data_IF_555084836290
#
_entry.id   IF_555084836290
#
_cell.length_a   1.000
_cell.length_b   1.000
_cell.length_c   1.000
_cell.angle_alpha   90.00
_cell.angle_beta   90.00
_cell.angle_gamma   90.00
#
_symmetry.space_group_name_H-M   'P 1'
#
loop_
_entity.id
_entity.type
_entity.pdbx_description
1 polymer ?
#
# COMPACT_ATOMS: atom_id res chain seq x y z
N UNK A 1 40.02 22.14 34.70
CA UNK A 1 39.31 21.87 33.81
C UNK A 1 39.07 20.76 33.06
N UNK A 2 37.78 20.59 33.51
CA UNK A 2 36.82 19.08 32.49
C UNK A 2 36.61 18.96 31.86
N UNK A 3 36.58 18.62 30.62
CA UNK A 3 36.41 18.52 29.81
C UNK A 3 35.03 17.52 29.97
N UNK A 4 33.97 17.32 29.85
CA UNK A 4 32.80 16.85 30.37
C UNK A 4 31.59 17.73 29.35
N UNK A 5 31.82 17.21 27.89
CA UNK A 5 30.24 17.51 27.18
C UNK A 5 30.21 17.30 25.88
N UNK A 6 30.67 16.34 25.38
CA UNK A 6 31.08 15.96 23.98
C UNK A 6 30.21 15.22 23.67
N UNK A 7 29.83 13.87 24.31
CA UNK A 7 29.13 12.77 24.00
C UNK A 7 27.56 12.83 24.14
N UNK A 8 27.10 13.71 24.24
CA UNK A 8 25.34 13.92 23.75
C UNK A 8 25.15 14.39 22.41
N UNK A 9 25.91 15.10 21.36
CA UNK A 9 25.25 15.21 20.10
C UNK A 9 25.36 13.80 19.12
N UNK A 10 25.87 13.02 19.14
CA UNK A 10 26.09 12.05 18.75
C UNK A 10 25.06 10.73 18.94
N UNK A 11 24.53 10.45 20.21
CA UNK A 11 23.19 10.05 19.90
C UNK A 11 21.75 10.29 19.52
N UNK A 12 21.64 11.87 19.62
CA UNK A 12 20.35 12.26 18.82
C UNK A 12 20.04 12.11 17.12
N UNK A 13 20.97 12.21 16.73
CA UNK A 13 21.83 12.12 14.87
C UNK A 13 21.23 10.41 14.81
N UNK A 14 21.73 9.48 14.98
CA UNK A 14 22.05 8.30 15.22
C UNK A 14 20.01 7.30 15.10
N UNK A 15 19.73 8.36 16.05
CA UNK A 15 18.00 7.92 17.04
C UNK A 15 17.22 8.45 16.03
N UNK A 16 17.56 9.28 15.23
CA UNK A 16 16.06 10.17 13.90
C UNK A 16 16.83 9.72 13.26
N UNK A 17 17.99 9.14 12.37
CA UNK A 17 17.85 8.16 11.49
C UNK A 17 17.47 6.60 11.15
N UNK A 18 17.07 6.36 12.59
CA UNK A 18 16.26 4.94 12.87
C UNK A 18 15.23 5.02 12.88
N UNK A 19 14.35 6.49 13.01
CA UNK A 19 12.86 6.33 12.85
C UNK A 19 12.09 6.43 11.81
N UNK A 20 12.98 7.03 10.83
CA UNK A 20 12.07 7.35 9.68
C UNK A 20 12.45 6.37 8.57
N UNK A 21 11.13 5.81 7.96
CA UNK A 21 10.99 4.95 6.69
C UNK A 21 12.08 5.23 5.67
N UNK A 22 13.63 5.25 5.13
CA UNK A 22 13.35 3.30 5.36
C UNK A 22 14.61 2.68 6.19
N UNK A 23 14.81 3.36 7.54
CA UNK A 23 15.72 3.31 8.17
C UNK A 23 15.37 1.81 9.47
N UNK A 24 14.42 1.55 9.68
CA UNK A 24 13.92 0.14 10.46
C UNK A 24 14.42 -0.86 11.01
N UNK A 25 15.44 -1.20 9.90
CA UNK A 25 16.34 -2.40 9.93
C UNK A 25 17.81 -1.96 9.42
N UNK A 26 18.62 -0.92 9.75
CA UNK A 26 19.75 -0.79 8.93
C UNK A 26 20.90 -1.64 9.24
N UNK A 27 21.00 -2.31 10.45
CA UNK A 27 21.99 -3.40 10.97
C UNK A 27 21.39 -5.07 10.81
N UNK A 28 20.08 -4.81 9.72
CA UNK A 28 19.90 -6.22 9.99
C UNK A 28 19.42 -6.22 7.98
N UNK A 29 20.39 -6.39 7.08
CA UNK A 29 20.28 -6.46 5.81
C UNK A 29 18.91 -7.20 5.19
N UNK A 30 18.67 -8.40 5.70
CA UNK A 30 17.91 -9.67 5.30
C UNK A 30 16.42 -9.30 6.02
N UNK A 31 16.01 -8.15 7.08
CA UNK A 31 15.12 -8.16 7.55
C UNK A 31 14.37 -6.99 6.43
N UNK A 32 15.49 -5.41 6.27
CA UNK A 32 15.55 -4.50 5.41
C UNK A 32 14.56 -4.81 3.78
N UNK A 33 15.17 -6.11 3.37
CA UNK A 33 14.85 -6.30 1.93
C UNK A 33 13.28 -7.06 1.91
N UNK A 34 13.02 -7.46 2.92
CA UNK A 34 11.52 -7.91 3.62
C UNK A 34 10.35 -6.66 3.42
N UNK A 35 10.79 -5.89 4.58
CA UNK A 35 10.16 -5.02 5.10
C UNK A 35 10.27 -4.38 3.42
N UNK A 36 10.92 -3.53 2.58
CA UNK A 36 10.73 -2.86 1.37
C UNK A 36 9.49 -3.73 0.57
N UNK A 37 9.39 -4.85 0.48
CA UNK A 37 8.99 -5.49 -0.40
C UNK A 37 7.65 -5.53 -0.01
N UNK A 38 7.32 -6.09 1.44
CA UNK A 38 6.05 -5.91 2.18
C UNK A 38 5.74 -4.36 1.90
N UNK A 39 6.20 -3.23 2.13
CA UNK A 39 5.82 -2.21 1.57
C UNK A 39 5.35 -2.07 0.81
N UNK A 40 6.06 -2.09 -0.67
CA UNK A 40 5.63 -2.54 -2.02
C UNK A 40 4.31 -2.94 -1.98
N UNK A 41 4.12 -4.19 -1.52
CA UNK A 41 3.08 -5.03 -1.39
C UNK A 41 1.98 -4.60 -0.78
N UNK A 42 2.24 -3.75 0.24
CA UNK A 42 0.85 -3.11 0.36
C UNK A 42 0.76 -1.52 0.00
N UNK A 43 1.11 -0.49 -0.93
CA UNK A 43 1.20 -0.13 -1.84
C UNK A 43 0.02 -0.49 -2.79
N UNK A 44 0.13 -1.54 -3.53
CA UNK A 44 -0.09 -1.94 -4.47
C UNK A 44 -1.57 -2.60 -4.38
N UNK A 45 -1.49 -3.47 -2.43
CA UNK A 45 -2.75 -3.91 -2.20
C UNK A 45 -3.86 -2.70 -2.30
N UNK A 46 -3.16 -1.67 -1.52
CA UNK A 46 -4.39 -0.23 -1.15
C UNK A 46 -4.87 0.49 -2.39
N UNK A 47 -3.83 0.61 -3.48
CA UNK A 47 -3.91 1.00 -4.74
C UNK A 47 -5.12 0.10 -5.33
N UNK A 48 -4.80 -1.35 -5.75
CA UNK A 48 -6.07 -2.17 -6.50
C UNK A 48 -7.17 -2.33 -5.45
N UNK A 49 -7.34 -1.96 -4.30
CA UNK A 49 -8.28 -2.64 -3.58
C UNK A 49 -9.16 -1.30 -3.36
N UNK A 50 -8.65 0.04 -3.47
CA UNK A 50 -9.12 1.21 -3.29
C UNK A 50 -9.99 1.13 -4.84
N UNK A 51 -8.79 1.13 -6.14
CA UNK A 51 -9.41 1.25 -7.64
C UNK A 51 -10.69 0.15 -7.61
N UNK A 52 -10.30 -1.19 -7.29
CA UNK A 52 -11.83 -1.74 -7.42
C UNK A 52 -12.90 -1.88 -6.48
N UNK A 53 -12.85 -1.12 -5.43
CA UNK A 53 -13.78 -0.81 -4.91
C UNK A 53 -14.77 0.18 -5.33
N UNK A 54 -13.84 1.55 -5.51
CA UNK A 54 -14.42 2.61 -5.88
C UNK A 54 -14.41 3.19 -7.34
N UNK A 55 -13.50 2.96 -8.14
CA UNK A 55 -13.52 3.13 -9.67
C UNK A 55 -13.95 2.08 -10.48
N UNK A 56 -14.04 0.85 -10.21
CA UNK A 56 -14.77 0.00 -10.68
C UNK A 56 -16.46 -0.58 -10.37
N UNK A 57 -16.73 -0.30 -9.06
CA UNK A 57 -17.85 -0.06 -8.16
C UNK A 57 -18.94 0.89 -9.31
N UNK A 58 -18.02 2.27 -9.24
CA UNK A 58 -19.29 3.32 -10.17
C UNK A 58 -19.63 2.88 -11.47
N UNK A 59 -19.09 2.04 -11.85
CA UNK A 59 -19.69 1.34 -13.31
C UNK A 59 -20.57 0.37 -13.37
N UNK A 60 -20.78 -0.78 -12.00
CA UNK A 60 -21.58 -1.40 -11.88
C UNK A 60 -22.76 -1.04 -11.40
N UNK A 61 -23.25 0.36 -10.94
CA UNK A 61 -24.12 1.13 -10.44
C UNK A 61 -24.99 1.69 -11.28
N UNK A 62 -24.80 1.35 -12.56
CA UNK A 62 -25.52 1.48 -14.06
C UNK A 62 -26.41 0.54 -14.50
N UNK A 63 -27.89 0.72 -14.13
CA UNK A 63 -28.53 -0.44 -14.68
C UNK A 63 -28.83 -1.19 -15.82
N UNK A 64 -27.62 -1.24 -16.39
CA UNK A 64 -27.70 -1.85 -18.10
C UNK A 64 -27.23 -2.77 -17.33
N UNK A 65 -27.58 -4.27 -18.06
CA UNK A 65 -26.83 -5.52 -18.43
C UNK A 65 -25.23 -5.31 -18.65
N UNK A 66 -24.37 -5.22 -17.82
CA UNK A 66 -22.99 -4.73 -18.61
C UNK A 66 -22.36 -5.41 -19.16
N UNK A 67 -22.91 -7.01 -19.73
CA UNK A 67 -22.43 -8.31 -20.18
C UNK A 67 -21.42 -8.82 -19.26
N UNK A 68 -21.44 -8.45 -18.16
CA UNK A 68 -20.24 -8.86 -17.27
C UNK A 68 -20.72 -9.94 -16.49
N UNK A 69 -20.06 -11.30 -16.84
CA UNK A 69 -20.52 -12.33 -16.22
C UNK A 69 -20.21 -12.63 -14.40
N UNK A 70 -19.53 -11.74 -13.97
CA UNK A 70 -18.97 -11.71 -13.16
C UNK A 70 -19.36 -10.78 -11.98
N UNK A 71 -19.62 -11.19 -10.72
CA UNK A 71 -19.59 -10.05 -9.52
C UNK A 71 -18.56 -9.32 -9.20
N UNK A 72 -18.58 -8.13 -9.52
CA UNK A 72 -17.57 -6.97 -9.09
C UNK A 72 -16.88 -7.33 -7.66
N UNK A 73 -18.21 -7.39 -6.59
CA UNK A 73 -17.79 -7.51 -5.05
C UNK A 73 -16.86 -8.85 -4.80
N UNK A 74 -17.71 -10.11 -5.72
CA UNK A 74 -16.64 -11.27 -5.32
C UNK A 74 -15.10 -11.05 -5.87
N UNK A 75 -15.16 -10.21 -6.95
CA UNK A 75 -13.72 -10.09 -7.99
C UNK A 75 -13.02 -8.75 -6.97
N UNK A 76 -13.43 -8.12 -6.12
CA UNK A 76 -12.56 -7.18 -5.00
C UNK A 76 -12.32 -7.94 -3.74
N UNK A 77 -13.28 -9.08 -3.64
CA UNK A 77 -12.84 -9.73 -2.12
C UNK A 77 -11.70 -10.69 -2.72
N UNK A 78 -11.96 -11.12 -4.21
CA UNK A 78 -11.03 -12.59 -4.58
C UNK A 78 -9.44 -11.75 -4.05
N UNK A 79 -9.48 -10.63 -4.62
CA UNK A 79 -8.23 -9.85 -5.29
C UNK A 79 -7.79 -9.48 -3.70
N UNK A 80 -8.64 -8.85 -2.55
CA UNK A 80 -7.90 -8.66 -1.20
C UNK A 80 -7.76 -9.93 -0.63
N UNK A 81 -8.00 -10.90 -0.60
CA UNK A 81 -7.81 -12.00 -0.21
C UNK A 81 -5.97 -12.71 -0.90
N UNK A 82 -6.10 -12.53 -2.22
CA UNK A 82 -5.07 -13.07 -2.91
C UNK A 82 -4.13 -12.17 -2.56
N UNK A 83 -3.90 -10.87 -2.54
CA UNK A 83 -2.99 -9.82 -2.39
C UNK A 83 -2.68 -9.72 -0.78
N UNK A 84 -3.29 -9.96 0.02
CA UNK A 84 -3.07 -10.50 1.48
C UNK A 84 -2.06 -11.47 1.99
N UNK A 85 -2.27 -12.47 0.98
CA UNK A 85 -1.31 -13.81 1.49
C UNK A 85 0.31 -13.65 0.82
N UNK A 86 0.71 -12.77 -0.31
CA UNK A 86 2.12 -12.82 -0.60
C UNK A 86 2.39 -11.15 0.50
N UNK A 87 1.37 -10.68 1.25
CA UNK A 87 1.88 -9.73 2.14
C UNK A 87 1.95 -10.62 3.79
N UNK A 88 1.16 -11.27 3.89
CA UNK A 88 1.45 -11.95 4.72
C UNK A 88 2.75 -13.17 4.81
N UNK A 89 2.78 -13.80 3.86
CA UNK A 89 4.72 -14.16 4.12
C UNK A 89 5.58 -13.17 3.86
N UNK A 90 5.30 -11.89 3.48
CA UNK A 90 6.86 -11.34 3.50
C UNK A 90 6.63 -10.65 4.67
N UNK A 91 5.60 -10.60 5.62
CA UNK A 91 5.75 -10.23 7.32
C UNK A 91 6.07 -11.39 7.67
N UNK A 92 5.68 -12.36 7.98
CA UNK A 92 6.59 -13.67 8.41
C UNK A 92 8.19 -13.91 8.31
N UNK A 93 8.28 -13.73 6.47
CA UNK A 93 9.85 -13.51 6.18
C UNK A 93 10.71 -12.45 6.89
N UNK A 94 10.13 -11.17 7.66
CA UNK A 94 10.64 -10.27 8.28
C UNK A 94 10.32 -10.63 9.59
N UNK A 95 9.55 -11.55 10.28
CA UNK A 95 9.64 -11.60 11.64
C UNK A 95 11.53 -13.25 11.55
N UNK A 96 10.66 -13.84 10.47
CA UNK A 96 11.79 -14.66 10.97
C UNK A 96 13.57 -13.95 10.41
N UNK A 97 13.46 -13.49 9.96
CA UNK A 97 14.90 -12.58 9.27
C UNK A 97 15.09 -11.52 10.74
N UNK A 98 14.55 -11.35 11.22
CA UNK A 98 14.78 -10.35 12.92
C UNK A 98 14.84 -11.94 13.92
N UNK A 99 14.82 -13.28 14.26
CA UNK A 99 15.13 -14.05 14.56
C UNK A 99 16.20 -15.18 14.01
N UNK A 100 16.97 -14.96 13.12
CA UNK A 100 18.03 -15.16 12.52
C UNK A 100 17.51 -16.49 12.27
N UNK A 101 16.29 -17.09 11.63
CA UNK A 101 16.12 -18.33 11.02
C UNK A 101 16.07 -18.33 9.68
N UNK A 102 17.17 -18.46 9.37
CA UNK A 102 18.12 -18.15 7.90
C UNK A 102 17.01 -19.37 6.81
N UNK A 103 16.91 -20.71 7.18
CA UNK A 103 16.12 -21.54 6.40
C UNK A 103 14.53 -21.06 6.66
N UNK A 104 13.70 -20.69 7.30
CA UNK A 104 12.91 -20.37 7.21
C UNK A 104 12.28 -18.94 6.51
N UNK A 105 13.18 -18.45 6.79
CA UNK A 105 13.27 -16.84 5.93
C UNK A 105 13.50 -17.35 4.65
N UNK A 106 14.34 -17.82 3.89
CA UNK A 106 14.59 -18.02 2.36
C UNK A 106 13.42 -18.50 1.97
N UNK A 107 12.79 -19.60 2.58
CA UNK A 107 11.69 -20.37 1.92
C UNK A 107 10.50 -19.15 2.27
N UNK A 108 10.33 -18.79 3.62
CA UNK A 108 9.38 -17.98 3.43
C UNK A 108 9.39 -16.53 2.14
N UNK A 109 10.13 -16.22 1.86
CA UNK A 109 10.72 -15.12 0.80
C UNK A 109 10.28 -15.45 -0.11
N UNK A 110 11.34 -16.99 -0.83
CA UNK A 110 10.76 -17.31 -2.15
C UNK A 110 9.36 -17.73 -2.17
N UNK A 111 8.23 -18.15 -1.21
CA UNK A 111 6.78 -18.32 -1.47
C UNK A 111 6.33 -17.16 -1.14
N UNK A 112 6.79 -16.12 -0.66
CA UNK A 112 6.10 -14.51 -0.70
C UNK A 112 6.55 -14.12 -2.53
N UNK A 113 7.69 -14.32 -3.10
CA UNK A 113 8.06 -14.03 -4.14
C UNK A 113 6.95 -15.01 -5.46
N UNK A 114 6.84 -16.58 -5.15
CA UNK A 114 5.97 -17.12 -6.10
C UNK A 114 4.47 -16.48 -5.76
N UNK A 115 4.31 -15.96 -5.21
CA UNK A 115 2.65 -15.84 -4.35
C UNK A 115 2.36 -14.52 -5.18
N UNK A 116 3.54 -13.32 -5.43
CA UNK A 116 3.45 -12.24 -5.48
C UNK A 116 3.21 -12.13 -7.18
N UNK A 117 4.29 -13.30 -7.53
CA UNK A 117 3.79 -12.97 -9.28
C UNK A 117 3.08 -13.73 -9.71
N UNK A 118 2.23 -15.10 -9.55
CA UNK A 118 1.08 -15.36 -9.58
C UNK A 118 -0.10 -14.85 -9.11
N UNK A 119 -0.25 -13.47 -8.28
CA UNK A 119 -1.07 -12.75 -7.92
C UNK A 119 -1.23 -11.62 -8.97
N UNK A 120 -0.02 -11.17 -9.41
CA UNK A 120 -0.04 -10.04 -9.65
C UNK A 120 -0.33 -10.48 -11.39
N UNK A 121 0.29 -11.38 -11.87
CA UNK A 121 -0.24 -11.92 -13.16
C UNK A 121 -1.58 -11.85 -13.35
N UNK A 122 -2.61 -12.77 -11.99
CA UNK A 122 -4.10 -12.58 -12.37
C UNK A 122 -4.72 -11.33 -11.98
N UNK A 123 -3.74 -10.55 -11.35
CA UNK A 123 -4.45 -8.91 -11.40
C UNK A 123 -4.45 -8.15 -12.54
N UNK A 124 -3.25 -8.63 -13.23
CA UNK A 124 -3.31 -8.15 -14.81
C UNK A 124 -3.84 -8.69 -15.43
N UNK A 125 -4.37 -9.94 -15.77
CA UNK A 125 -5.53 -10.42 -16.70
C UNK A 125 -6.90 -9.96 -16.19
N UNK A 126 -7.40 -9.58 -14.88
CA UNK A 126 -8.46 -9.48 -14.21
C UNK A 126 -8.70 -7.86 -15.24
N UNK A 127 -7.51 -7.34 -14.79
CA UNK A 127 -7.68 -5.60 -15.78
C UNK A 127 -7.49 -5.64 -16.74
N UNK A 128 -6.96 -6.33 -17.75
CA UNK A 128 -7.06 -6.69 -19.31
C UNK A 128 -8.22 -6.86 -19.70
N UNK A 129 -9.26 -8.09 -18.59
CA UNK A 129 -10.36 -8.75 -19.11
C UNK A 129 -11.35 -7.52 -18.82
N UNK A 130 -11.33 -6.90 -17.71
CA UNK A 130 -12.51 -5.82 -17.56
C UNK A 130 -12.10 -4.96 -18.32
N UNK A 131 -10.97 -4.22 -18.91
CA UNK A 131 -10.94 -3.18 -19.92
C UNK A 131 -11.34 -3.41 -21.07
N UNK A 132 -11.40 -4.29 -21.45
CA UNK A 132 -11.88 -5.06 -22.71
C UNK A 132 -13.41 -5.03 -22.91
N UNK A 133 -14.05 -5.39 -21.90
CA UNK A 133 -16.09 -4.95 -21.79
C UNK A 133 -15.82 -3.90 -21.64
N UNK A 134 -15.15 -2.80 -20.85
CA UNK A 134 -15.15 -1.57 -21.58
C UNK A 134 -14.86 -1.29 -22.43
N UNK A 135 -14.24 -1.24 -23.29
CA UNK A 135 -14.28 -1.07 -24.43
C UNK A 135 -15.40 -1.14 -25.55
N UNK A 136 -15.67 -2.62 -25.32
CA UNK A 136 -16.89 -3.52 -26.60
C UNK A 136 -18.43 -2.71 -26.24
N UNK A 137 -18.33 -1.92 -25.38
CA UNK A 137 -19.70 -0.76 -25.09
C UNK A 137 -19.74 0.28 -25.50
N UNK A 138 -20.59 0.39 -26.40
CA UNK A 138 -20.41 1.72 -27.25
C UNK A 138 -20.53 3.11 -26.52
N UNK A 139 -20.21 3.05 -25.01
CA UNK A 139 -20.29 4.35 -24.43
C UNK A 139 -18.54 4.38 -23.88
N UNK A 140 -18.33 5.79 -24.15
CA UNK A 140 -16.78 6.68 -23.71
C UNK A 140 -17.00 6.82 -22.14
N UNK A 141 -16.17 5.96 -21.69
CA UNK A 141 -15.91 6.08 -20.22
C UNK A 141 -14.71 7.05 -19.75
N UNK A 142 -15.41 8.26 -19.60
CA UNK A 142 -14.91 9.29 -19.29
C UNK A 142 -14.28 9.34 -17.55
N UNK A 143 -13.11 9.65 -17.21
CA UNK A 143 -12.92 9.89 -16.09
C UNK A 143 -12.62 11.63 -15.81
N UNK A 144 -13.66 12.07 -14.48
CA UNK A 144 -13.97 13.43 -14.10
C UNK A 144 -12.51 14.11 -14.18
N UNK A 145 -12.53 15.29 -14.75
CA UNK A 145 -11.32 15.89 -14.88
C UNK A 145 -10.41 16.65 -13.44
N UNK A 146 -9.17 16.47 -12.81
CA UNK A 146 -8.87 16.65 -11.08
C UNK A 146 -8.54 17.95 -11.62
N UNK A 147 -9.19 18.62 -10.29
CA UNK A 147 -8.86 20.29 -10.32
C UNK A 147 -7.32 20.27 -10.64
N UNK A 148 -7.10 21.60 -11.41
CA UNK A 148 -5.85 21.80 -11.45
C UNK A 148 -5.19 21.18 -12.87
N UNK A 149 -5.80 20.63 -13.53
CA UNK A 149 -5.55 20.02 -14.82
C UNK A 149 -4.39 18.86 -14.12
N UNK A 150 -4.21 18.24 -13.38
CA UNK A 150 -3.64 17.14 -12.67
C UNK A 150 -4.44 15.91 -13.62
N UNK A 151 -2.93 15.33 -13.89
CA UNK A 151 -3.47 13.61 -14.75
C UNK A 151 -3.71 12.91 -13.36
N UNK A 152 -4.62 11.64 -13.83
CA UNK A 152 -5.00 11.02 -12.36
C UNK A 152 -3.96 10.18 -11.51
N UNK A 153 -2.58 9.75 -12.27
CA UNK A 153 -1.32 9.07 -12.22
C UNK A 153 -1.19 9.97 -11.77
N UNK A 154 -0.58 11.14 -11.41
CA UNK A 154 -0.18 12.03 -10.82
C UNK A 154 -0.63 12.84 -9.42
N UNK A 155 -2.28 12.26 -9.66
CA UNK A 155 -2.82 12.50 -7.85
C UNK A 155 -2.90 11.42 -7.67
N UNK A 156 -3.04 10.25 -7.91
CA UNK A 156 -2.55 9.16 -7.18
C UNK A 156 -1.19 9.20 -6.28
N UNK A 157 -0.19 9.53 -6.93
CA UNK A 157 1.02 9.53 -6.43
C UNK A 157 1.06 10.87 -5.57
N UNK A 158 0.63 11.51 -5.30
CA UNK A 158 0.29 12.72 -4.55
C UNK A 158 -0.87 12.26 -3.32
N UNK A 159 -1.41 11.21 -3.62
CA UNK A 159 -2.38 10.74 -2.42
C UNK A 159 -1.45 9.42 -1.44
N UNK A 160 -0.36 8.62 -2.40
CA UNK A 160 0.34 7.33 -1.99
C UNK A 160 1.68 8.52 -0.67
N UNK A 161 2.26 10.04 -1.25
CA UNK A 161 2.91 10.78 -0.57
C UNK A 161 2.74 11.44 0.56
N UNK A 162 1.20 11.80 0.69
CA UNK A 162 0.53 12.21 1.63
C UNK A 162 0.81 11.22 2.70
N UNK A 163 0.30 10.38 2.13
CA UNK A 163 0.15 9.14 3.05
C UNK A 163 1.10 8.59 3.92
N UNK A 164 2.42 8.83 3.11
CA UNK A 164 3.75 8.11 3.35
C UNK A 164 4.04 9.11 4.48
N UNK A 165 4.32 10.64 4.32
CA UNK A 165 4.46 11.74 5.34
C UNK A 165 3.50 11.71 6.37
N UNK A 166 2.14 11.30 6.28
CA UNK A 166 1.08 10.81 7.78
C UNK A 166 1.39 9.96 8.10
N UNK A 167 2.16 8.80 7.92
CA UNK A 167 2.39 7.87 8.51
C UNK A 167 4.25 7.58 9.39
N UNK A 168 4.98 8.56 8.67
CA UNK A 168 5.80 8.99 9.25
C UNK A 168 5.80 9.58 10.35
N UNK A 169 5.24 10.76 10.37
CA UNK A 169 4.93 11.85 11.51
C UNK A 169 4.26 11.03 12.76
N UNK A 170 3.23 9.92 11.85
CA UNK A 170 2.71 9.39 13.16
C UNK A 170 3.13 8.37 14.15
N UNK A 171 4.34 7.74 13.43
CA UNK A 171 5.38 6.60 13.56
C UNK A 171 6.31 7.10 14.80
N UNK A 172 6.61 8.42 14.17
CA UNK A 172 7.79 9.80 14.81
C UNK A 172 6.90 10.14 16.43
N UNK A 173 5.87 10.19 16.26
CA UNK A 173 4.88 11.10 17.37
C UNK A 173 4.73 10.08 18.72
N UNK A 174 4.40 8.45 17.75
CA UNK A 174 3.97 7.36 18.91
C UNK A 174 5.52 7.05 19.23
N UNK A 175 6.39 7.09 18.81
CA UNK A 175 8.29 6.65 18.87
C UNK A 175 8.29 7.86 20.55
N UNK A 176 8.08 9.33 20.45
CA UNK A 176 8.58 10.14 21.32
C UNK A 176 7.81 9.92 22.00
N UNK A 177 6.40 9.41 22.29
CA UNK A 177 5.16 9.01 23.61
C UNK A 177 6.01 8.20 24.14
N UNK A 178 6.29 7.21 23.53
CA UNK A 178 7.03 5.82 23.95
C UNK A 178 8.35 6.19 24.88
N UNK A 179 8.96 6.84 24.71
CA UNK A 179 10.33 7.09 25.23
C UNK A 179 10.47 8.06 26.35
N UNK A 180 8.75 8.81 26.23
CA UNK A 180 8.51 9.31 27.85
C UNK A 180 8.06 8.23 28.95
N UNK A 181 7.51 7.24 28.29
CA UNK A 181 6.85 6.57 28.91
C UNK A 181 7.93 5.34 29.56
N UNK A 182 8.93 5.22 29.21
CA UNK A 182 10.72 4.12 29.36
C UNK A 182 9.72 3.24 28.74
N UNK A 183 8.79 2.99 27.64
CA UNK A 183 8.18 1.69 27.11
C UNK A 183 9.30 1.21 25.98
N UNK A 184 10.04 0.31 25.83
CA UNK A 184 10.93 0.13 24.82
C UNK A 184 9.96 -0.72 23.61
N UNK A 185 9.55 -0.38 22.72
CA UNK A 185 8.92 -0.67 21.56
C UNK A 185 9.56 -0.98 20.61
N UNK A 186 9.32 -2.61 20.52
CA UNK A 186 10.54 -3.28 19.67
C UNK A 186 10.06 -2.64 18.07
N UNK A 187 11.27 -2.83 17.23
CA UNK A 187 11.35 -1.86 15.83
C UNK A 187 10.15 -2.58 14.59
N UNK A 188 9.39 -4.03 15.34
CA UNK A 188 8.75 -4.36 14.26
C UNK A 188 7.29 -3.91 14.71
N UNK A 189 7.04 -3.31 16.04
CA UNK A 189 5.59 -2.96 16.03
C UNK A 189 5.86 -1.33 15.71
N UNK A 190 6.73 -0.59 15.74
CA UNK A 190 7.05 0.40 15.18
C UNK A 190 7.00 0.41 13.82
N UNK A 191 7.48 -0.42 12.71
CA UNK A 191 6.94 -0.54 11.52
C UNK A 191 5.39 -1.25 11.33
N UNK A 192 4.94 -1.78 12.09
CA UNK A 192 3.48 -2.38 11.41
C UNK A 192 2.76 -1.12 11.91
N UNK A 193 3.06 -0.16 12.84
CA UNK A 193 1.96 0.79 12.93
C UNK A 193 2.61 1.84 12.05
N UNK A 194 3.17 2.32 11.94
CA UNK A 194 3.82 3.02 10.69
C UNK A 194 3.05 2.74 9.18
N UNK A 195 2.87 0.95 9.21
CA UNK A 195 2.39 0.50 7.82
C UNK A 195 0.96 0.45 7.67
N UNK A 196 0.26 0.13 8.98
CA UNK A 196 -1.06 0.46 9.03
C UNK A 196 -1.78 1.58 9.52
N UNK A 197 -0.83 2.81 9.40
CA UNK A 197 -1.39 4.06 9.05
C UNK A 197 -1.11 4.93 8.00
N UNK A 198 -0.15 4.20 7.22
CA UNK A 198 0.11 4.43 5.88
C UNK A 198 -1.24 4.24 5.02
N UNK A 199 -1.52 2.75 5.72
CA UNK A 199 -2.13 1.55 4.50
C UNK A 199 -3.58 2.17 4.83
N UNK A 200 -4.35 2.82 5.91
CA UNK A 200 -5.44 3.39 5.77
C UNK A 200 -5.33 4.61 4.93
N UNK A 201 -4.55 5.56 5.52
CA UNK A 201 -4.66 6.88 4.93
C UNK A 201 -4.34 6.67 3.35
N UNK A 202 -3.56 5.96 2.53
CA UNK A 202 -3.40 5.73 1.43
C UNK A 202 -4.77 5.01 1.04
N UNK A 203 -5.70 4.47 1.68
CA UNK A 203 -7.14 4.02 1.27
C UNK A 203 -8.07 4.85 1.18
N UNK A 204 -8.16 5.58 2.39
CA UNK A 204 -9.01 6.60 2.41
C UNK A 204 -8.77 8.03 1.32
N UNK A 205 -7.51 8.34 0.84
CA UNK A 205 -7.09 9.19 0.07
C UNK A 205 -7.61 8.82 -1.23
N UNK A 206 -7.12 7.48 -1.91
CA UNK A 206 -7.45 7.14 -3.14
C UNK A 206 -9.06 6.34 -3.27
N UNK A 207 -9.59 5.89 -2.17
CA UNK A 207 -10.76 5.86 -2.26
C UNK A 207 -11.59 6.63 -2.15
N UNK A 208 -11.11 8.45 -1.87
CA UNK A 208 -11.69 9.45 -2.06
C UNK A 208 -11.49 9.90 -3.64
N UNK A 209 -10.24 9.90 -3.74
CA UNK A 209 -9.90 10.11 -5.41
C UNK A 209 -10.63 9.50 -6.03
N UNK A 210 -10.71 8.08 -6.20
CA UNK A 210 -11.34 7.24 -7.40
C UNK A 210 -12.98 7.12 -7.42
N UNK A 211 -13.52 7.38 -6.20
CA UNK A 211 -15.01 7.63 -5.68
C UNK A 211 -15.62 9.15 -6.38
N UNK A 212 -14.73 10.32 -6.12
CA UNK A 212 -15.28 11.27 -6.69
C UNK A 212 -14.75 11.66 -8.35
N UNK A 213 -13.28 11.48 -8.59
CA UNK A 213 -13.18 11.48 -9.89
C UNK A 213 -12.89 10.12 -11.01
N UNK A 214 -13.33 9.05 -10.50
CA UNK A 214 -13.57 8.11 -11.19
C UNK A 214 -14.71 8.03 -12.53
N UNK A 215 -14.66 7.05 -12.94
CA UNK A 215 -15.63 7.07 -14.53
C UNK A 215 -16.55 7.02 -13.74
N UNK A 216 -17.16 8.39 -15.20
CA UNK A 216 -18.43 9.08 -15.35
C UNK A 216 -18.83 8.94 -16.89
N UNK A 217 -20.71 8.50 -16.59
CA UNK A 217 -20.88 8.24 -17.89
C UNK A 217 -20.99 9.66 -18.70
N UNK A 218 -20.95 9.60 -20.10
CA UNK A 218 -20.68 10.90 -20.92
C UNK A 218 -22.16 10.54 -21.42
N UNK A 219 -23.16 11.65 -21.47
CA UNK A 219 -24.51 11.74 -22.34
C UNK A 219 -24.38 11.22 -24.05
N UNK A 220 -23.48 10.38 -24.00
CA UNK A 220 -23.00 10.18 -25.56
C UNK A 220 -23.19 8.29 -25.96
N UNK A 221 -23.91 7.93 -25.01
CA UNK A 221 -24.21 6.90 -25.33
C UNK A 221 -25.32 6.30 -26.20
N UNK A 222 -25.22 6.50 -27.68
CA UNK A 222 -26.36 5.56 -28.75
C UNK A 222 -26.80 4.31 -28.57
N UNK A 223 -27.74 4.06 -28.41
CA UNK A 223 -28.70 2.90 -28.49
C UNK A 223 -27.75 2.28 -29.41
#
# INVERSE_FOLDING_TARGET
MRSLDNNRSSESESGLRDVVWPAFFSHRPAARMAAHVLAGLTVEFVFLLAYARYFWAGLNDSDRPTGHWFDIGAIVEGLAVCLAVPMVLMFCALVAGLREHRVARRLLTGLGWAAAAVVNLLVSLLLILGSEQLSEGACAVASRPVPGGVDLMTAVLLCVMAALGTGALISWSWWRIARRLDRTIGDVARYAVWLSVFSITAFVLLAGLFGHFGPHRTTLCTP
#
